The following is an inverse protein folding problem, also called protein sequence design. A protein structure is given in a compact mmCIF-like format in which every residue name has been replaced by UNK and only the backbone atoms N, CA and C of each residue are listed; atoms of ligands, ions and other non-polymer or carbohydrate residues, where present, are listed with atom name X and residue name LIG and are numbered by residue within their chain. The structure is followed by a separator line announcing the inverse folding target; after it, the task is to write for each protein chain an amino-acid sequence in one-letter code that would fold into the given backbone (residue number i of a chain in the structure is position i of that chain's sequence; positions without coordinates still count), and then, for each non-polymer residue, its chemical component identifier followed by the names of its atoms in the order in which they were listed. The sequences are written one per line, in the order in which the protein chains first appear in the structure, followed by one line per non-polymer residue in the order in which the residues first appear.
data_IF_475518926772
#
_entry.id   IF_475518926772
#
_cell.length_a   1.000
_cell.length_b   1.000
_cell.length_c   1.000
_cell.angle_alpha   90.00
_cell.angle_beta   90.00
_cell.angle_gamma   90.00
#
_symmetry.space_group_name_H-M   'P 1'
#
loop_
_entity.id
_entity.type
_entity.pdbx_description
1 polymer ?
#
# COMPACT_ATOMS: atom_id res chain seq x y z
N UNK A 1 -6.33 7.19 -1.69
CA UNK A 1 -6.27 8.00 -0.45
C UNK A 1 -4.47 7.32 -0.74
N UNK A 2 -3.92 8.35 0.27
CA UNK A 2 -2.55 7.97 0.26
C UNK A 2 -2.06 7.78 2.00
N UNK A 3 -2.16 6.69 2.29
CA UNK A 3 -2.00 6.31 3.38
C UNK A 3 -0.50 6.48 4.36
N UNK A 4 -0.20 6.82 5.08
CA UNK A 4 1.53 6.48 6.12
C UNK A 4 1.26 6.03 7.09
N UNK A 5 1.92 4.78 6.97
CA UNK A 5 2.24 4.00 8.69
C UNK A 5 3.19 4.91 9.66
N UNK A 6 4.17 5.53 9.05
CA UNK A 6 4.66 6.43 9.92
C UNK A 6 6.03 5.34 10.32
N UNK A 7 5.61 4.74 11.29
CA UNK A 7 6.20 4.17 12.52
C UNK A 7 7.73 3.32 11.61
N UNK A 8 8.52 3.02 12.47
CA UNK A 8 9.83 2.40 11.85
C UNK A 8 10.41 1.35 12.79
N UNK A 9 9.91 1.80 13.85
CA UNK A 9 11.00 1.02 15.26
C UNK A 9 9.79 0.06 16.17
N UNK A 10 8.28 0.46 16.43
CA UNK A 10 6.92 -0.32 16.93
C UNK A 10 5.78 0.30 16.51
N UNK A 11 4.91 -0.89 16.08
CA UNK A 11 3.84 -0.80 15.12
C UNK A 11 3.09 0.23 16.19
N UNK A 12 2.85 0.50 17.53
CA UNK A 12 2.31 1.40 18.51
C UNK A 12 0.51 1.26 18.37
N UNK A 13 -0.41 2.09 18.18
CA UNK A 13 -1.67 2.48 18.25
C UNK A 13 -2.31 1.80 17.16
N UNK A 14 -1.54 1.20 16.13
CA UNK A 14 -2.06 0.72 14.66
C UNK A 14 -2.17 -0.64 15.59
N UNK A 15 -1.39 -1.02 16.15
CA UNK A 15 -1.24 -2.99 16.72
C UNK A 15 -3.44 -2.79 16.89
N UNK A 16 -4.07 -1.83 17.17
CA UNK A 16 -5.27 -2.10 17.15
C UNK A 16 -6.14 -2.03 16.09
N UNK A 17 -6.53 -3.42 15.47
CA UNK A 17 -6.83 -3.56 13.92
C UNK A 17 -8.46 -3.00 14.04
N UNK A 18 -8.89 -2.37 14.76
CA UNK A 18 -10.13 -1.63 14.35
C UNK A 18 -9.69 -0.08 13.67
N UNK A 19 -8.26 0.48 13.89
CA UNK A 19 -7.59 1.44 13.41
C UNK A 19 -6.99 1.14 12.21
N UNK A 20 -6.95 0.13 11.86
CA UNK A 20 -6.14 -0.70 10.63
C UNK A 20 -7.61 -0.60 9.52
N UNK A 21 -8.66 -1.17 10.04
CA UNK A 21 -9.72 -1.34 9.50
C UNK A 21 -10.28 -0.04 8.64
N UNK A 22 -10.73 0.49 9.76
CA UNK A 22 -10.98 1.65 9.59
C UNK A 22 -10.38 2.59 8.50
N UNK A 23 -8.99 2.80 8.55
CA UNK A 23 -8.09 3.81 7.52
C UNK A 23 -7.93 2.75 5.99
N UNK A 24 -8.06 1.16 5.64
CA UNK A 24 -8.01 0.81 4.80
C UNK A 24 -9.34 0.86 4.45
N UNK A 25 -10.50 1.40 4.69
CA UNK A 25 -11.84 1.18 4.29
C UNK A 25 -12.35 2.65 4.08
N UNK A 26 -11.39 4.01 4.34
CA UNK A 26 -11.41 4.91 3.17
C UNK A 26 -11.13 5.18 1.52
N UNK A 27 -10.93 4.51 1.30
CA UNK A 27 -10.45 4.19 -0.15
C UNK A 27 -11.61 4.12 -1.02
N UNK A 28 -12.24 4.87 -1.85
CA UNK A 28 -13.37 4.40 -3.22
C UNK A 28 -12.51 3.94 -4.37
N UNK A 29 -11.29 4.18 -5.06
CA UNK A 29 -10.77 4.15 -5.97
C UNK A 29 -9.54 3.55 -6.13
N UNK A 30 -8.61 3.98 -5.04
CA UNK A 30 -7.90 3.42 -4.71
C UNK A 30 -6.99 3.83 -3.38
N UNK A 31 -5.66 2.74 -2.72
CA UNK A 31 -5.45 2.98 -1.65
C UNK A 31 -3.95 2.49 -1.99
N UNK A 32 -2.94 3.39 -1.31
CA UNK A 32 -1.65 3.20 -1.37
C UNK A 32 -1.09 3.35 -0.45
N UNK A 33 -0.33 2.57 0.17
CA UNK A 33 0.30 2.42 1.42
C UNK A 33 1.87 2.35 2.23
N UNK A 34 2.14 3.41 2.97
CA UNK A 34 3.32 3.72 2.73
C UNK A 34 3.78 2.99 4.16
N UNK A 35 4.87 2.00 4.69
CA UNK A 35 5.33 1.48 5.88
C UNK A 35 6.43 0.96 5.73
N UNK A 36 6.98 0.25 7.04
CA UNK A 36 8.20 -0.36 7.07
C UNK A 36 7.45 -1.89 7.30
N UNK A 37 7.66 -2.34 5.93
CA UNK A 37 6.57 -3.53 5.63
C UNK A 37 7.85 -4.74 6.85
N UNK A 38 8.97 -4.90 7.09
CA UNK A 38 9.32 -6.01 7.94
C UNK A 38 9.07 -5.85 9.29
N UNK A 39 8.64 -4.11 10.12
CA UNK A 39 7.99 -3.82 11.39
C UNK A 39 6.57 -4.74 11.13
N UNK A 40 5.72 -4.75 9.70
CA UNK A 40 4.41 -4.97 10.07
C UNK A 40 4.19 -6.65 9.70
N UNK A 41 4.97 -7.31 9.15
CA UNK A 41 4.85 -8.59 8.98
C UNK A 41 5.33 -9.38 10.26
N UNK A 42 5.86 -8.89 11.32
CA UNK A 42 5.93 -9.22 12.41
C UNK A 42 4.96 -9.52 13.20
N UNK A 43 3.64 -8.21 12.96
CA UNK A 43 2.59 -8.04 13.58
C UNK A 43 1.42 -8.92 13.08
N UNK A 44 0.98 -9.90 14.51
CA UNK A 44 0.13 -10.80 13.65
C UNK A 44 -1.27 -10.53 13.71
N UNK A 45 -1.34 -9.28 14.93
CA UNK A 45 -2.74 -8.90 14.70
C UNK A 45 -3.34 -8.38 13.25
N UNK A 46 -2.12 -7.44 12.68
CA UNK A 46 -2.54 -7.18 11.39
C UNK A 46 -2.23 -8.29 10.27
N UNK A 47 -1.58 -9.32 10.46
CA UNK A 47 -1.20 -10.59 8.99
C UNK A 47 -2.38 -10.45 8.19
N UNK A 48 -3.71 -10.60 8.77
CA UNK A 48 -4.85 -10.86 7.52
C UNK A 48 -4.98 -9.76 6.75
N UNK A 49 -5.16 -8.48 6.78
CA UNK A 49 -4.75 -7.31 6.30
C UNK A 49 -3.98 -7.29 5.36
N UNK A 50 -2.66 -7.59 5.97
CA UNK A 50 -1.34 -7.80 4.88
C UNK A 50 -0.63 -8.65 4.00
N UNK A 51 -1.34 -9.39 4.69
CA UNK A 51 -1.59 -11.14 3.23
C UNK A 51 -1.86 -10.67 2.06
N UNK A 52 -3.31 -9.71 2.07
CA UNK A 52 -4.11 -9.35 0.91
C UNK A 52 -3.34 -8.38 0.41
N UNK A 53 -2.64 -7.49 1.22
CA UNK A 53 -1.17 -6.32 0.20
C UNK A 53 -0.46 -6.71 -0.25
N UNK A 54 0.11 -8.40 0.15
CA UNK A 54 1.49 -8.92 -0.02
C UNK A 54 1.04 -9.89 -0.93
N UNK A 55 0.00 -10.09 -1.70
CA UNK A 55 -0.57 -10.80 -2.54
C UNK A 55 -0.65 -10.13 -3.73
N UNK A 56 0.25 -8.76 -3.93
CA UNK A 56 0.65 -7.28 -4.78
C UNK A 56 2.02 -7.26 -4.24
N UNK A 57 2.63 -6.69 -5.73
CA UNK A 57 4.39 -6.33 -5.39
C UNK A 57 3.94 -5.15 -4.57
N UNK A 58 5.70 -4.90 -3.58
CA UNK A 58 5.53 -4.34 -2.59
C UNK A 58 6.33 -3.05 -3.08
N UNK A 59 6.80 -2.86 -4.28
CA UNK A 59 7.40 -1.72 -4.54
C UNK A 59 6.26 -0.94 -5.24
N UNK A 60 6.28 0.37 -5.48
CA UNK A 60 5.51 1.16 -6.39
C UNK A 60 5.80 1.23 -7.97
N UNK A 61 4.23 0.37 -8.08
CA UNK A 61 4.43 0.36 -10.08
C UNK A 61 3.18 1.73 -10.68
N UNK A 62 3.79 2.15 -11.81
CA UNK A 62 3.25 3.48 -12.52
C UNK A 62 3.29 3.22 -13.46
N UNK A 63 2.21 4.03 -14.25
CA UNK A 63 2.27 3.96 -15.80
C UNK A 63 2.51 5.23 -15.97
N UNK A 64 3.77 5.42 -16.75
CA UNK A 64 4.11 6.92 -16.76
C UNK A 64 3.50 7.56 -17.99
N UNK A 65 3.38 6.89 -19.26
CA UNK A 65 2.72 7.37 -20.26
C UNK A 65 1.14 7.48 -20.22
N UNK A 66 0.67 7.72 -18.69
CA UNK A 66 -0.63 7.92 -19.06
C UNK A 66 -1.27 8.84 -17.96
N UNK A 67 -2.71 9.68 -19.03
CA UNK A 67 -2.91 10.93 -18.19
C UNK A 67 -4.08 10.46 -17.46
N UNK A 68 -4.68 11.20 -16.46
CA UNK A 68 -5.81 10.75 -15.90
C UNK A 68 -7.23 11.80 -16.89
N UNK A 69 -8.11 11.42 -17.09
CA UNK A 69 -8.72 10.14 -16.39
C UNK A 69 -8.18 9.13 -17.62
N UNK A 70 -8.35 8.02 -17.36
CA UNK A 70 -7.57 6.62 -18.00
C UNK A 70 -9.10 5.95 -18.57
N UNK A 71 -9.31 5.26 -19.68
CA UNK A 71 -9.96 4.42 -19.65
C UNK A 71 -9.16 2.83 -19.81
N UNK A 72 -8.18 2.71 -19.06
CA UNK A 72 -7.81 1.27 -18.86
C UNK A 72 -8.99 0.86 -17.64
N UNK A 73 -8.67 -0.54 -18.07
CA UNK A 73 -9.62 -1.79 -17.12
C UNK A 73 -8.10 -2.04 -15.56
N UNK A 74 -8.83 -1.99 -14.69
CA UNK A 74 -8.31 -2.33 -13.22
C UNK A 74 -7.39 -3.38 -13.66
N UNK A 75 -7.71 -4.47 -14.56
CA UNK A 75 -7.10 -5.93 -14.34
C UNK A 75 -5.22 -5.77 -14.96
N UNK A 76 -5.83 -4.31 -15.96
CA UNK A 76 -4.28 -4.32 -16.87
C UNK A 76 -3.21 -4.33 -16.16
N UNK A 77 -2.40 -4.49 -16.03
CA UNK A 77 -1.50 -4.64 -14.98
C UNK A 77 0.40 -4.53 -16.26
N UNK A 78 0.11 -4.36 -17.69
CA UNK A 78 1.02 -4.12 -18.38
C UNK A 78 2.25 -2.78 -18.28
N UNK A 79 3.46 -3.47 -18.73
CA UNK A 79 4.55 -2.73 -18.73
C UNK A 79 4.77 -1.60 -17.85
N UNK A 80 4.94 -1.68 -16.43
CA UNK A 80 4.82 -0.80 -15.15
C UNK A 80 5.95 -0.55 -14.83
N UNK A 81 6.45 0.61 -14.75
CA UNK A 81 7.49 1.41 -14.34
C UNK A 81 7.20 1.57 -12.67
N UNK A 82 8.74 0.18 -12.27
CA UNK A 82 8.25 0.32 -11.04
C UNK A 82 9.67 1.44 -10.50
N UNK A 83 9.51 1.94 -9.38
CA UNK A 83 10.24 2.63 -8.38
C UNK A 83 10.66 2.46 -7.19
N UNK A 84 12.53 2.14 -7.17
CA UNK A 84 12.87 1.39 -6.36
C UNK A 84 12.65 2.00 -4.98
N UNK A 85 13.02 3.45 -4.83
CA UNK A 85 13.20 3.85 -3.45
C UNK A 85 12.20 5.63 -3.56
N UNK A 86 12.00 6.17 -2.64
CA UNK A 86 11.48 7.14 -2.12
C UNK A 86 12.53 8.63 -2.47
N UNK A 87 13.62 8.26 -3.60
CA UNK A 87 14.81 9.33 -3.79
C UNK A 87 14.53 9.04 -5.42
N UNK A 88 13.65 8.22 -5.63
CA UNK A 88 13.43 8.02 -7.35
C UNK A 88 11.55 8.73 -7.52
N UNK A 89 11.38 8.93 -6.65
CA UNK A 89 9.97 9.84 -6.73
C UNK A 89 10.51 11.16 -6.79
#
# INVERSE_FOLDING_TARGET
ILLSLVRTKSVGHIRDVRRLIVAMSRARLGLYVFCRLALFENCYELTPAFNKLLERPTKLELKINEMWPSDRDVTDHSDPYTIADVTHI
#
